data_IF_105214065714
#
_entry.id   IF_105214065714
#
_cell.length_a   1.000
_cell.length_b   1.000
_cell.length_c   1.000
_cell.angle_alpha   90.00
_cell.angle_beta   90.00
_cell.angle_gamma   90.00
#
_symmetry.space_group_name_H-M   'P 1'
#
loop_
_entity.id
_entity.type
_entity.pdbx_description
1 polymer ?
#
# COMPACT_ATOMS: atom_id res chain seq x y z
N UNK A 1 -10.22 19.76 -12.84
CA UNK A 1 -8.72 19.62 -12.75
C UNK A 1 -8.26 18.62 -13.62
N UNK A 2 -6.90 19.08 -14.30
CA UNK A 2 -6.24 18.05 -15.29
C UNK A 2 -4.86 17.83 -14.18
N UNK A 3 -4.59 16.27 -14.00
CA UNK A 3 -2.98 16.30 -13.42
C UNK A 3 -1.86 16.56 -14.41
N UNK A 4 -0.54 16.65 -14.10
CA UNK A 4 0.51 16.53 -14.98
C UNK A 4 0.37 15.41 -15.98
N UNK A 5 0.74 15.49 -17.24
CA UNK A 5 0.56 14.23 -18.12
C UNK A 5 -0.87 14.09 -18.95
N UNK A 6 -1.95 14.91 -18.67
CA UNK A 6 -3.19 14.11 -18.28
C UNK A 6 -3.35 12.96 -18.19
N UNK A 7 -2.44 12.49 -17.04
CA UNK A 7 -3.03 10.96 -16.09
C UNK A 7 -4.12 10.61 -15.60
N UNK A 8 -4.68 11.70 -15.31
CA UNK A 8 -6.25 11.97 -14.83
C UNK A 8 -6.98 13.64 -14.61
N UNK A 9 -8.44 13.34 -15.24
CA UNK A 9 -9.17 14.61 -14.83
C UNK A 9 -9.98 14.42 -14.38
N UNK A 10 -10.33 15.53 -13.94
CA UNK A 10 -11.53 15.37 -12.40
C UNK A 10 -12.26 16.63 -12.57
N UNK A 11 -13.94 16.95 -12.46
CA UNK A 11 -14.89 17.56 -12.89
C UNK A 11 -16.03 17.26 -11.41
N UNK A 12 -16.41 18.65 -10.70
CA UNK A 12 -17.19 18.51 -10.10
C UNK A 12 -18.50 19.60 -9.99
N UNK A 13 -19.58 18.77 -9.94
CA UNK A 13 -20.74 20.11 -9.70
C UNK A 13 -21.10 19.68 -8.30
N UNK A 14 -22.15 20.79 -7.62
CA UNK A 14 -22.92 21.14 -6.69
C UNK A 14 -24.25 21.94 -6.87
N UNK A 15 -25.14 20.76 -7.53
CA UNK A 15 -26.80 21.21 -7.07
C UNK A 15 -27.03 22.29 -6.81
N UNK A 16 -27.65 23.34 -7.46
CA UNK A 16 -28.23 24.28 -6.37
C UNK A 16 -29.36 24.26 -6.20
N UNK A 17 -29.95 22.72 -6.31
CA UNK A 17 -31.34 22.34 -5.61
C UNK A 17 -31.57 22.19 -4.28
N UNK A 18 -30.85 22.94 -3.62
CA UNK A 18 -31.07 22.44 -2.04
C UNK A 18 -30.54 21.17 -1.38
N UNK A 19 -30.05 20.41 -2.51
CA UNK A 19 -29.74 19.10 -1.87
C UNK A 19 -28.26 18.88 -1.45
N UNK A 20 -27.54 17.82 -0.56
CA UNK A 20 -26.43 17.49 -0.21
C UNK A 20 -25.35 17.00 -1.31
N UNK A 21 -25.92 16.63 -2.35
CA UNK A 21 -25.61 15.83 -3.01
C UNK A 21 -24.42 16.70 -3.94
N UNK A 22 -23.44 15.91 -4.60
CA UNK A 22 -22.48 16.20 -5.75
C UNK A 22 -22.38 15.17 -6.57
N UNK A 23 -22.60 15.82 -7.69
CA UNK A 23 -22.21 14.89 -8.91
C UNK A 23 -20.49 15.17 -9.76
N UNK A 24 -19.90 14.40 -10.28
CA UNK A 24 -18.77 14.12 -10.74
C UNK A 24 -18.27 13.33 -11.58
N UNK A 25 -16.84 13.73 -12.34
CA UNK A 25 -16.50 13.10 -13.36
C UNK A 25 -15.12 12.86 -13.02
N UNK A 26 -14.59 11.48 -13.34
CA UNK A 26 -13.48 10.91 -13.48
C UNK A 26 -13.00 10.30 -14.41
N UNK A 27 -11.92 10.68 -15.06
CA UNK A 27 -11.28 9.55 -15.83
C UNK A 27 -9.41 9.97 -15.42
N UNK A 28 -8.88 8.04 -16.15
CA UNK A 28 -7.94 8.34 -15.89
C UNK A 28 -7.06 7.29 -16.85
N UNK A 29 -6.14 6.92 -17.61
CA UNK A 29 -5.81 6.11 -18.14
C UNK A 29 -6.11 4.60 -17.80
N UNK A 30 -6.15 3.53 -18.61
CA UNK A 30 -6.44 2.12 -18.16
C UNK A 30 -5.24 1.16 -18.08
N UNK A 31 -3.98 1.76 -18.20
CA UNK A 31 -2.66 0.62 -18.07
C UNK A 31 -2.19 1.25 -16.38
N UNK A 32 -3.33 1.82 -15.90
CA UNK A 32 -2.12 2.57 -14.36
C UNK A 32 -3.25 1.60 -13.60
N UNK A 33 -2.85 1.13 -12.66
CA UNK A 33 -3.77 -0.11 -11.22
C UNK A 33 -5.00 0.69 -10.93
N UNK A 34 -4.56 2.21 -10.50
CA UNK A 34 -6.17 2.82 -10.26
C UNK A 34 -5.71 4.19 -10.15
N UNK A 35 -6.72 4.97 -9.99
CA UNK A 35 -6.85 6.26 -9.72
C UNK A 35 -7.39 7.00 -8.90
N UNK A 36 -7.38 8.15 -8.23
CA UNK A 36 -8.65 8.28 -7.33
C UNK A 36 -8.38 9.94 -7.30
N UNK A 37 -9.30 10.57 -6.59
CA UNK A 37 -9.64 12.14 -6.39
C UNK A 37 -10.32 12.06 -4.47
N UNK A 38 -9.47 12.66 -3.82
CA UNK A 38 -10.07 12.97 -2.44
C UNK A 38 -10.21 14.60 -2.37
N UNK A 39 -11.23 15.14 -1.60
CA UNK A 39 -11.59 15.81 -0.89
C UNK A 39 -11.53 16.31 0.27
N UNK A 40 -11.82 17.47 1.12
CA UNK A 40 -12.15 18.37 2.14
C UNK A 40 -10.51 18.11 2.96
N UNK A 41 -9.70 17.96 2.23
CA UNK A 41 -8.18 18.29 3.09
C UNK A 41 -6.96 17.93 1.56
N UNK A 42 -6.14 18.77 1.94
CA UNK A 42 -4.64 18.91 1.46
C UNK A 42 -3.72 17.33 1.18
N UNK A 43 -4.30 16.84 2.46
CA UNK A 43 -3.21 15.74 2.37
C UNK A 43 -4.62 14.45 2.71
N UNK A 44 -3.67 13.35 2.75
CA UNK A 44 -4.85 12.04 2.60
C UNK A 44 -5.47 11.95 4.21
N UNK A 45 -5.16 12.38 5.34
CA UNK A 45 -5.87 12.35 6.06
C UNK A 45 -7.09 13.21 6.51
N UNK A 46 -8.61 12.35 7.04
CA UNK A 46 -9.57 12.71 6.76
C UNK A 46 -10.37 13.29 5.41
N UNK A 47 -9.61 12.74 4.43
CA UNK A 47 -10.49 12.94 3.13
C UNK A 47 -11.30 11.93 2.71
N UNK A 48 -12.47 12.33 1.87
CA UNK A 48 -13.42 11.45 0.99
C UNK A 48 -12.87 11.52 -0.04
N UNK A 49 -12.23 9.98 -0.20
CA UNK A 49 -11.97 9.66 -1.82
C UNK A 49 -12.41 8.54 -2.71
N UNK A 50 -12.83 9.37 -3.69
CA UNK A 50 -13.37 8.48 -5.32
C UNK A 50 -12.43 8.10 -5.79
N UNK A 51 -12.26 6.59 -5.09
CA UNK A 51 -11.26 5.52 -6.50
C UNK A 51 -12.07 4.72 -7.07
N UNK A 52 -11.11 4.55 -8.41
CA UNK A 52 -11.58 3.65 -9.23
C UNK A 52 -10.75 3.19 -9.66
N UNK A 53 -10.90 1.85 -10.43
CA UNK A 53 -9.62 0.81 -11.11
C UNK A 53 -10.97 0.06 -12.11
N UNK A 54 -9.96 -0.56 -13.48
CA UNK A 54 -10.78 -2.04 -13.77
C UNK A 54 -11.60 -2.70 -13.39
N UNK A 55 -12.55 -3.28 -13.48
CA UNK A 55 -13.11 -3.98 -13.32
C UNK A 55 -12.71 -5.48 -13.63
N UNK A 56 -13.12 -6.50 -12.73
CA UNK A 56 -12.47 -7.90 -13.33
C UNK A 56 -12.42 -8.21 -14.85
N UNK A 57 -13.58 -8.10 -15.52
CA UNK A 57 -13.47 -8.17 -17.00
C UNK A 57 -12.82 -7.45 -18.05
N UNK A 58 -12.19 -6.24 -17.33
CA UNK A 58 -11.38 -5.60 -18.39
C UNK A 58 -12.01 -4.59 -18.67
N UNK A 59 -13.23 -4.41 -19.34
CA UNK A 59 -14.13 -3.47 -19.97
C UNK A 59 -15.23 -2.20 -18.91
N UNK A 60 -14.91 -2.48 -18.10
CA UNK A 60 -15.32 -1.73 -17.07
C UNK A 60 -14.66 -0.84 -15.92
N UNK A 61 -15.07 -0.48 -15.03
CA UNK A 61 -14.65 0.32 -14.19
C UNK A 61 -15.48 -0.43 -12.79
N UNK A 62 -14.60 -0.41 -11.47
CA UNK A 62 -15.08 -0.56 -10.52
C UNK A 62 -15.20 0.62 -10.33
N UNK A 63 -15.82 1.37 -9.18
CA UNK A 63 -15.86 2.68 -8.29
C UNK A 63 -15.84 2.28 -6.77
N UNK A 64 -14.94 2.62 -5.69
CA UNK A 64 -14.83 2.46 -4.29
C UNK A 64 -14.75 3.99 -3.62
N UNK A 65 -15.78 4.23 -2.94
CA UNK A 65 -15.44 5.33 -1.85
C UNK A 65 -14.79 5.00 -0.71
N UNK A 66 -14.05 5.72 -0.48
CA UNK A 66 -12.73 5.68 0.57
C UNK A 66 -12.69 6.53 1.89
N UNK A 67 -12.63 6.46 3.03
CA UNK A 67 -12.62 7.31 3.64
C UNK A 67 -10.60 6.88 4.18
N UNK A 68 -10.35 7.86 4.90
CA UNK A 68 -8.60 7.73 4.92
C UNK A 68 -8.14 8.41 6.18
N UNK A 69 -7.74 7.86 7.45
CA UNK A 69 -7.89 8.37 8.28
C UNK A 69 -6.06 8.51 9.36
N UNK A 70 -5.04 8.25 8.11
CA UNK A 70 -3.67 8.10 8.49
C UNK A 70 -3.41 8.45 7.26
N UNK A 71 -1.33 8.34 7.02
CA UNK A 71 -0.78 7.90 5.57
C UNK A 71 -0.77 6.26 5.47
N UNK A 72 -2.28 5.74 5.66
CA UNK A 72 -1.92 4.23 5.37
C UNK A 72 -3.52 3.98 3.98
N UNK A 73 -3.36 2.98 3.43
CA UNK A 73 -4.42 2.11 2.36
C UNK A 73 -5.58 3.10 2.85
N UNK A 74 -6.56 3.74 1.80
CA UNK A 74 -7.94 4.42 2.54
C UNK A 74 -8.56 2.91 2.62
N UNK A 75 -9.79 2.88 3.41
CA UNK A 75 -10.36 1.57 3.51
C UNK A 75 -11.98 2.33 3.00
N UNK A 76 -12.55 1.44 2.21
CA UNK A 76 -13.80 1.41 1.32
C UNK A 76 -15.12 2.15 2.62
N UNK A 77 -15.51 2.95 2.53
CA UNK A 77 -16.85 3.21 3.23
C UNK A 77 -18.23 3.02 2.49
N UNK A 78 -19.19 2.10 3.76
CA UNK A 78 -20.57 2.13 3.32
C UNK A 78 -21.29 3.19 3.52
N UNK A 79 -20.61 4.00 4.12
CA UNK A 79 -21.82 4.96 4.44
C UNK A 79 -21.81 6.07 3.25
N UNK A 80 -20.93 5.77 2.39
CA UNK A 80 -20.44 6.78 1.62
C UNK A 80 -21.42 6.43 0.35
N UNK A 81 -22.70 7.08 -0.19
CA UNK A 81 -23.67 6.28 -0.86
C UNK A 81 -23.37 6.77 -2.36
N UNK A 82 -22.48 6.31 -3.10
CA UNK A 82 -22.48 6.73 -4.61
C UNK A 82 -22.96 5.58 -5.61
N UNK A 83 -23.36 6.57 -6.53
CA UNK A 83 -24.33 5.62 -7.86
C UNK A 83 -23.49 6.45 -9.05
N UNK A 84 -23.36 5.03 -10.12
CA UNK A 84 -22.86 5.17 -11.09
C UNK A 84 -23.61 5.54 -12.34
N UNK A 85 -23.14 6.42 -13.22
CA UNK A 85 -24.41 6.90 -13.84
C UNK A 85 -24.04 6.70 -15.72
N UNK A 86 -24.76 7.02 -16.55
CA UNK A 86 -24.53 6.68 -17.51
C UNK A 86 -23.61 7.16 -18.48
N UNK A 87 -22.51 6.53 -19.34
CA UNK A 87 -21.76 7.23 -19.82
C UNK A 87 -20.09 6.70 -19.05
N UNK A 88 -20.35 5.93 -17.82
CA UNK A 88 -19.36 5.27 -17.34
C UNK A 88 -18.78 4.11 -18.15
N UNK A 89 -17.53 3.54 -17.92
CA UNK A 89 -16.87 2.64 -18.70
C UNK A 89 -15.19 2.84 -19.00
N UNK A 90 -14.96 2.15 -20.14
CA UNK A 90 -13.52 2.12 -20.48
C UNK A 90 -13.56 2.26 -21.78
N UNK A 91 -13.28 3.60 -22.00
CA UNK A 91 -12.99 4.06 -24.03
C UNK A 91 -12.04 4.81 -24.22
N UNK A 92 -11.68 4.48 -25.48
CA UNK A 92 -10.47 5.31 -25.91
C UNK A 92 -9.20 4.86 -24.72
N UNK A 93 -8.68 3.76 -24.35
CA UNK A 93 -7.98 3.53 -23.61
C UNK A 93 -7.69 4.16 -21.91
N UNK A 94 -9.13 4.84 -21.36
CA UNK A 94 -9.00 5.59 -20.65
C UNK A 94 -10.23 4.63 -19.69
N UNK A 95 -10.26 5.05 -17.97
CA UNK A 95 -11.64 4.71 -17.32
C UNK A 95 -11.95 5.95 -17.06
N UNK A 96 -13.47 5.33 -17.42
CA UNK A 96 -14.25 6.59 -16.79
C UNK A 96 -15.38 6.84 -15.95
N UNK A 97 -15.20 7.41 -14.80
CA UNK A 97 -16.65 7.14 -13.57
C UNK A 97 -17.34 8.37 -13.87
N UNK A 98 -18.86 8.37 -14.41
CA UNK A 98 -19.75 9.30 -14.09
C UNK A 98 -20.58 9.16 -12.71
N UNK A 99 -20.70 9.80 -12.07
CA UNK A 99 -21.29 9.54 -10.83
C UNK A 99 -21.84 10.55 -9.95
N UNK A 100 -22.52 10.63 -9.12
CA UNK A 100 -23.79 11.30 -8.02
C UNK A 100 -23.36 10.50 -6.63
N UNK A 101 -22.38 11.36 -5.93
CA UNK A 101 -22.29 10.95 -4.62
C UNK A 101 -23.70 11.55 -3.55
N UNK A 102 -24.18 10.86 -2.88
CA UNK A 102 -25.53 10.98 -2.48
C UNK A 102 -25.23 11.50 -0.60
N UNK A 103 -25.44 12.83 -0.32
CA UNK A 103 -25.44 13.39 0.39
C UNK A 103 -23.92 13.71 1.37
N UNK A 104 -23.22 13.48 -0.21
CA UNK A 104 -21.45 13.96 0.04
C UNK A 104 -20.86 14.90 0.93
N UNK A 105 -21.49 15.73 0.89
CA UNK A 105 -20.98 17.21 1.07
C UNK A 105 -20.90 17.36 2.72
N UNK A 106 -20.96 16.64 3.11
CA UNK A 106 -20.07 16.08 4.66
C UNK A 106 -20.01 14.88 4.71
N UNK A 107 -19.15 14.30 5.41
CA UNK A 107 -18.75 12.97 6.29
C UNK A 107 -17.84 12.74 7.25
N UNK A 108 -17.99 11.67 7.73
CA UNK A 108 -17.24 11.21 9.18
C UNK A 108 -15.20 11.39 8.85
N UNK A 109 -14.94 12.88 8.88
CA UNK A 109 -13.70 13.55 9.00
C UNK A 109 -13.49 14.90 8.32
N UNK A 110 -15.09 15.24 7.51
CA UNK A 110 -14.91 16.78 6.97
C UNK A 110 -15.69 16.58 6.31
N UNK A 111 -16.13 18.07 5.59
CA UNK A 111 -16.75 18.53 4.84
C UNK A 111 -15.84 19.77 3.59
N UNK A 112 -17.65 20.21 2.54
CA UNK A 112 -17.26 20.54 1.15
C UNK A 112 -18.40 21.77 1.54
N UNK A 113 -18.21 23.25 1.15
CA UNK A 113 -19.23 23.88 0.89
C UNK A 113 -18.83 24.87 -0.43
N UNK A 114 -19.97 24.76 -0.97
CA UNK A 114 -20.41 25.54 -2.24
C UNK A 114 -19.91 26.67 -1.77
N UNK A 115 -19.98 27.38 -1.09
CA UNK A 115 -19.07 28.96 -1.13
C UNK A 115 -17.98 28.85 -0.49
N UNK A 116 -17.07 27.77 -0.50
CA UNK A 116 -15.80 27.59 -0.70
C UNK A 116 -14.55 27.70 -1.89
N UNK A 117 -14.48 29.51 -1.88
CA UNK A 117 -13.31 29.97 -3.25
C UNK A 117 -12.07 28.80 -2.87
N UNK A 118 -11.30 28.24 -1.93
CA UNK A 118 -10.49 27.33 -1.67
C UNK A 118 -10.27 26.48 -1.15
N UNK A 119 -11.18 25.30 -1.86
CA UNK A 119 -11.62 24.25 -1.38
C UNK A 119 -10.30 23.22 -1.65
N UNK A 120 -9.32 22.68 -0.76
CA UNK A 120 -8.57 21.40 -0.90
C UNK A 120 -8.72 20.09 -1.40
N UNK A 121 -8.38 19.38 -2.17
CA UNK A 121 -8.30 18.24 -2.75
C UNK A 121 -7.14 17.38 -3.27
N UNK A 122 -7.02 16.03 -3.26
CA UNK A 122 -6.06 15.47 -3.40
C UNK A 122 -6.19 14.45 -4.74
N UNK A 123 -4.98 14.06 -5.34
CA UNK A 123 -5.44 12.80 -6.18
C UNK A 123 -4.25 12.09 -5.95
N UNK A 124 -4.14 10.82 -6.99
CA UNK A 124 -3.88 9.53 -6.59
C UNK A 124 -3.71 9.02 -7.63
N UNK A 125 -2.38 8.34 -8.74
CA UNK A 125 -2.69 7.25 -9.68
C UNK A 125 -1.40 6.25 -8.65
N UNK A 126 -2.08 4.87 -8.98
CA UNK A 126 -0.61 3.76 -9.17
C UNK A 126 -0.23 3.67 -9.79
N UNK A 127 1.14 3.08 -10.29
CA UNK A 127 1.78 2.75 -11.03
C UNK A 127 1.49 1.96 -12.26
N UNK A 128 1.66 1.58 -13.50
CA UNK A 128 1.80 1.04 -14.55
C UNK A 128 1.67 0.07 -14.69
N UNK A 129 0.99 -0.90 -13.90
CA UNK A 129 0.31 -2.15 -13.65
C UNK A 129 -1.25 -2.58 -13.83
N UNK A 130 -1.33 -3.78 -14.46
CA UNK A 130 -2.56 -4.56 -14.74
C UNK A 130 -3.20 -4.47 -13.30
N UNK A 131 -4.34 -4.16 -12.79
CA UNK A 131 -5.20 -4.06 -11.67
C UNK A 131 -6.31 -4.13 -12.32
N UNK A 132 -6.98 -5.45 -11.77
CA UNK A 132 -8.81 -5.82 -12.47
C UNK A 132 -9.46 -6.67 -10.86
N UNK A 133 -10.60 -5.80 -10.73
CA UNK A 133 -11.60 -6.03 -9.63
C UNK A 133 -12.85 -5.63 -9.32
N UNK A 134 -13.86 -6.55 -9.06
CA UNK A 134 -15.09 -5.83 -9.25
C UNK A 134 -15.87 -5.80 -7.60
N UNK A 135 -14.23 -6.10 -6.72
CA UNK A 135 -14.46 -5.79 -4.77
C UNK A 135 -13.78 -4.21 -4.65
N UNK A 136 -15.23 -3.91 -4.35
CA UNK A 136 -14.96 -2.13 -4.04
C UNK A 136 -14.04 -2.08 -2.67
N UNK A 137 -13.65 -3.18 -1.62
CA UNK A 137 -12.60 -3.31 -0.87
C UNK A 137 -11.23 -3.74 -1.24
N UNK A 138 -10.81 -3.78 -2.57
CA UNK A 138 -9.81 -4.45 -2.87
C UNK A 138 -8.99 -3.78 -2.62
N UNK A 139 -7.72 -4.55 -2.03
CA UNK A 139 -6.37 -3.58 -1.56
C UNK A 139 -5.54 -3.15 -2.37
N UNK A 140 -5.26 -1.84 -2.88
CA UNK A 140 -4.51 -1.18 -3.60
C UNK A 140 -2.96 -0.90 -3.13
N UNK A 141 -2.26 -1.24 -4.06
CA UNK A 141 -0.35 -0.47 -4.26
C UNK A 141 -0.77 0.60 -3.75
N UNK A 142 0.91 1.15 -3.43
CA UNK A 142 0.96 2.72 -3.32
C UNK A 142 0.79 3.42 -4.53
N UNK A 143 0.72 4.91 -4.13
CA UNK A 143 0.22 5.84 -5.94
C UNK A 143 1.55 5.88 -5.91
N UNK A 144 1.98 5.75 -7.50
CA UNK A 144 3.11 6.16 -8.21
C UNK A 144 3.26 7.86 -8.35
N UNK A 145 2.56 8.43 -8.30
CA UNK A 145 2.57 9.83 -8.49
C UNK A 145 0.94 10.60 -7.54
N UNK A 146 1.08 11.32 -7.14
CA UNK A 146 0.55 11.82 -5.79
C UNK A 146 0.44 13.62 -6.52
N UNK A 147 -0.58 14.50 -5.35
CA UNK A 147 -0.24 15.78 -5.14
C UNK A 147 -2.03 16.48 -4.56
N UNK A 148 -1.79 17.62 -4.42
CA UNK A 148 -2.82 18.27 -4.12
C UNK A 148 -3.18 19.41 -4.98
N UNK A 149 -4.58 19.81 -5.21
CA UNK A 149 -5.04 20.97 -5.48
C UNK A 149 -6.16 21.66 -5.10
N UNK A 150 -6.64 22.84 -5.21
CA UNK A 150 -7.28 23.50 -4.72
C UNK A 150 -8.25 23.94 -5.70
N UNK A 151 -9.89 24.16 -5.64
CA UNK A 151 -10.78 24.16 -6.57
C UNK A 151 -11.77 25.47 -5.65
N UNK A 152 -12.06 26.53 -6.70
CA UNK A 152 -13.11 27.26 -6.49
C UNK A 152 -14.73 26.72 -6.34
N UNK A 153 -15.15 26.66 -5.55
CA UNK A 153 -16.70 25.37 -5.18
C UNK A 153 -17.47 26.23 -5.80
N UNK A 154 -17.37 27.90 -5.61
CA UNK A 154 -18.52 28.89 -6.24
C UNK A 154 -18.92 28.60 -7.67
N UNK A 155 -17.62 28.03 -8.66
CA UNK A 155 -17.65 28.06 -10.05
C UNK A 155 -18.04 26.07 -10.08
N UNK A 156 -18.32 25.37 -9.40
CA UNK A 156 -18.37 24.41 -9.49
C UNK A 156 -20.24 24.04 -8.78
N UNK A 157 -21.05 25.07 -8.58
CA UNK A 157 -22.21 25.43 -8.28
C UNK A 157 -23.22 25.31 -9.74
N UNK A 158 -24.55 24.46 -9.87
CA UNK A 158 -25.16 24.45 -10.90
C UNK A 158 -26.26 23.73 -10.87
N UNK A 159 -26.91 23.49 -12.04
CA UNK A 159 -27.98 22.52 -12.13
C UNK A 159 -27.08 20.50 -11.86
N UNK A 160 -28.52 20.18 -11.12
CA UNK A 160 -28.27 18.66 -10.72
C UNK A 160 -27.72 17.64 -12.12
N UNK A 161 -26.73 17.92 -12.47
CA UNK A 161 -26.28 16.60 -13.62
C UNK A 161 -24.61 16.43 -13.89
N UNK A 162 -24.29 15.35 -14.17
CA UNK A 162 -22.70 14.91 -14.50
C UNK A 162 -21.94 16.22 -15.45
N UNK A 163 -20.83 17.20 -14.57
CA UNK A 163 -19.67 17.62 -14.81
C UNK A 163 -19.55 17.04 -16.83
N UNK A 164 -18.91 18.09 -17.39
CA UNK A 164 -18.16 17.49 -18.35
C UNK A 164 -16.48 17.50 -17.89
N UNK A 165 -15.97 16.38 -18.62
CA UNK A 165 -14.80 16.33 -18.14
C UNK A 165 -13.54 17.63 -18.42
N UNK A 166 -12.79 18.35 -17.95
CA UNK A 166 -11.81 18.81 -18.51
C UNK A 166 -11.10 18.61 -19.79
N UNK A 167 -10.35 19.73 -20.29
CA UNK A 167 -8.88 19.22 -21.15
C UNK A 167 -7.54 19.94 -20.68
N UNK A 168 -8.25 20.92 -19.70
CA UNK A 168 -6.85 21.68 -19.45
C UNK A 168 -7.74 21.97 -18.11
N UNK A 169 -6.65 22.40 -17.09
CA UNK A 169 -7.14 22.94 -15.90
C UNK A 169 -8.04 24.60 -16.13
N UNK A 170 -9.46 24.68 -15.38
CA UNK A 170 -10.47 25.63 -15.50
C UNK A 170 -9.75 26.70 -14.45
N UNK A 171 -10.60 27.65 -14.93
CA UNK A 171 -10.21 29.26 -14.18
C UNK A 171 -9.68 28.83 -12.64
N UNK A 172 -11.43 28.21 -11.98
CA UNK A 172 -11.39 28.32 -10.66
C UNK A 172 -10.18 26.62 -10.18
N UNK A 173 -9.29 26.30 -10.46
CA UNK A 173 -8.21 25.40 -10.33
C UNK A 173 -6.80 25.22 -10.51
N UNK A 174 -6.23 25.16 -9.10
CA UNK A 174 -5.07 25.21 -9.14
C UNK A 174 -3.92 24.24 -8.49
N UNK A 175 -3.01 23.94 -9.13
CA UNK A 175 -2.27 22.66 -8.81
C UNK A 175 -1.29 22.59 -7.66
N UNK A 176 -1.53 22.53 -6.26
CA UNK A 176 -0.74 22.88 -5.16
C UNK A 176 0.53 22.46 -5.03
N UNK A 177 0.78 21.16 -5.26
CA UNK A 177 1.79 19.77 -5.51
C UNK A 177 1.74 19.13 -6.39
N UNK A 178 2.41 18.50 -6.88
CA UNK A 178 2.80 16.96 -7.66
C UNK A 178 3.98 16.47 -7.12
N UNK A 179 4.20 14.94 -6.52
CA UNK A 179 5.00 14.55 -6.23
C UNK A 179 4.71 13.02 -7.36
N UNK A 180 6.18 12.20 -7.16
CA UNK A 180 6.48 10.58 -7.62
C UNK A 180 6.49 10.22 -6.55
N UNK A 181 6.32 8.75 -6.04
CA UNK A 181 6.78 7.50 -5.16
C UNK A 181 7.36 6.81 -6.16
N UNK A 182 8.60 6.09 -5.37
CA UNK A 182 9.10 4.66 -5.96
C UNK A 182 8.95 3.94 -4.40
N UNK A 183 8.20 3.34 -4.25
CA UNK A 183 7.86 2.52 -3.11
C UNK A 183 8.92 0.71 -3.43
N UNK A 184 10.21 1.10 -2.95
CA UNK A 184 11.00 -0.35 -2.64
C UNK A 184 10.75 -1.27 -1.79
N UNK A 185 10.31 -0.46 -0.33
CA UNK A 185 10.63 -1.35 0.86
C UNK A 185 10.22 -2.81 0.55
N UNK A 186 9.00 -3.02 0.42
CA UNK A 186 8.66 -4.64 0.24
C UNK A 186 10.16 -5.35 -0.37
N UNK A 187 11.00 -4.92 -1.84
CA UNK A 187 11.49 -5.40 -2.34
C UNK A 187 12.93 -5.24 -1.52
N UNK A 188 13.33 -4.55 -0.28
CA UNK A 188 14.47 -4.59 0.44
C UNK A 188 13.94 -5.58 1.37
N UNK A 189 12.48 -5.78 2.00
CA UNK A 189 12.42 -7.13 2.92
C UNK A 189 12.38 -7.76 2.13
N UNK A 190 12.12 -8.24 0.99
CA UNK A 190 12.44 -9.86 0.03
C UNK A 190 14.15 -9.76 -0.10
N UNK A 191 15.05 -8.87 -0.22
CA UNK A 191 16.20 -9.04 -0.58
C UNK A 191 17.10 -9.03 0.66
N UNK A 192 16.64 -8.40 1.53
CA UNK A 192 17.53 -8.68 3.02
C UNK A 192 17.24 -10.15 3.52
N UNK A 193 16.30 -10.35 3.31
CA UNK A 193 15.86 -11.91 4.05
C UNK A 193 16.05 -12.71 3.45
N UNK A 194 15.93 -12.70 2.06
CA UNK A 194 17.16 -13.79 0.91
C UNK A 194 18.42 -13.96 1.05
N UNK A 195 19.15 -12.80 1.27
CA UNK A 195 20.40 -12.73 1.88
C UNK A 195 20.94 -13.29 3.14
N UNK A 196 20.07 -12.83 4.14
CA UNK A 196 20.23 -13.74 5.56
C UNK A 196 19.91 -14.92 5.33
N UNK A 197 18.55 -15.68 4.39
CA UNK A 197 18.89 -16.69 4.63
C UNK A 197 19.84 -17.87 3.70
N UNK A 198 19.55 -17.14 2.17
CA UNK A 198 20.41 -18.34 1.57
C UNK A 198 21.45 -18.15 1.03
N UNK A 199 22.16 -16.96 2.02
CA UNK A 199 23.50 -16.45 1.64
C UNK A 199 24.55 -16.37 2.75
N UNK A 200 23.83 -16.00 3.63
CA UNK A 200 25.16 -15.71 4.90
C UNK A 200 25.09 -17.42 5.90
N UNK A 201 23.75 -17.61 5.86
CA UNK A 201 23.73 -18.68 7.22
C UNK A 201 24.07 -20.05 6.46
N UNK A 202 23.90 -20.49 4.73
CA UNK A 202 24.93 -21.67 4.59
C UNK A 202 26.44 -21.52 4.14
N UNK A 203 26.88 -19.90 4.27
CA UNK A 203 28.13 -19.79 4.50
C UNK A 203 28.38 -20.11 5.82
N UNK A 204 27.99 -19.73 6.56
CA UNK A 204 28.11 -19.88 7.87
C UNK A 204 28.28 -21.45 8.53
N UNK A 205 27.77 -22.53 8.05
CA UNK A 205 28.00 -23.63 7.93
C UNK A 205 28.65 -24.26 7.18
N UNK A 206 28.94 -23.74 5.98
CA UNK A 206 30.62 -24.28 4.72
C UNK A 206 31.59 -24.17 5.68
N UNK A 207 31.81 -22.55 6.34
CA UNK A 207 32.75 -22.21 7.16
C UNK A 207 33.12 -23.50 8.44
N UNK A 208 32.24 -24.01 8.80
CA UNK A 208 32.53 -25.23 9.93
C UNK A 208 33.05 -25.95 9.36
N UNK A 209 32.39 -26.66 8.29
CA UNK A 209 33.52 -27.60 7.37
C UNK A 209 34.37 -27.75 6.82
N UNK A 210 35.10 -25.80 6.37
CA UNK A 210 36.28 -25.58 6.05
C UNK A 210 37.38 -25.23 6.68
N UNK A 211 37.18 -24.48 7.74
CA UNK A 211 38.04 -23.76 8.61
C UNK A 211 38.00 -24.25 9.77
N UNK A 212 37.03 -25.30 10.15
CA UNK A 212 37.21 -26.15 11.42
C UNK A 212 36.78 -25.13 12.63
N UNK A 213 36.19 -24.14 12.62
CA UNK A 213 36.72 -23.19 13.48
C UNK A 213 35.23 -22.68 13.93
N UNK A 214 34.24 -22.80 15.13
CA UNK A 214 33.08 -22.23 15.44
C UNK A 214 33.25 -20.49 15.63
N UNK A 215 33.92 -20.63 15.67
CA UNK A 215 34.22 -18.85 15.81
C UNK A 215 33.60 -17.96 14.59
N UNK A 216 33.53 -18.76 13.38
CA UNK A 216 33.23 -18.15 11.65
C UNK A 216 31.65 -18.54 12.05
N UNK A 217 31.16 -19.56 12.15
CA UNK A 217 29.69 -19.44 12.56
C UNK A 217 29.13 -18.87 12.92
N UNK A 218 29.60 -18.77 14.30
CA UNK A 218 29.00 -17.45 15.02
C UNK A 218 28.81 -16.30 14.41
N UNK A 219 29.82 -16.03 13.45
CA UNK A 219 29.72 -14.51 13.41
C UNK A 219 28.78 -14.43 12.02
N UNK A 220 28.84 -15.16 11.03
CA UNK A 220 28.01 -15.51 10.14
C UNK A 220 26.30 -15.43 10.47
N UNK A 221 26.56 -16.11 11.80
CA UNK A 221 25.26 -16.68 12.53
C UNK A 221 24.90 -15.13 13.40
N UNK A 222 25.82 -14.58 13.78
CA UNK A 222 24.95 -13.19 14.20
C UNK A 222 24.41 -12.32 13.20
N UNK A 223 25.59 -11.87 12.01
CA UNK A 223 25.66 -11.22 11.02
C UNK A 223 24.12 -11.49 10.53
N UNK A 224 23.81 -12.82 10.07
CA UNK A 224 22.25 -13.33 9.55
C UNK A 224 21.48 -12.80 10.15
N UNK A 225 21.26 -13.43 11.46
CA UNK A 225 20.60 -12.76 12.66
C UNK A 225 20.01 -11.26 12.61
N UNK A 226 20.95 -10.45 12.62
CA UNK A 226 21.23 -8.78 12.17
C UNK A 226 20.14 -8.28 11.21
N UNK A 227 20.73 -9.25 10.04
CA UNK A 227 19.63 -8.89 8.44
C UNK A 227 18.19 -9.41 8.53
N UNK A 228 18.15 -11.01 8.48
CA UNK A 228 16.91 -10.90 8.94
C UNK A 228 15.95 -9.95 9.86
N UNK A 229 16.58 -9.68 11.05
CA UNK A 229 16.00 -8.93 11.63
C UNK A 229 15.18 -7.71 10.93
N UNK A 230 16.73 -6.97 10.47
CA UNK A 230 16.15 -5.63 9.80
C UNK A 230 14.99 -5.63 8.45
N UNK A 231 15.23 -6.57 7.75
CA UNK A 231 14.32 -7.71 6.80
C UNK A 231 13.16 -7.38 7.71
N UNK A 232 12.54 -8.27 8.77
CA UNK A 232 11.53 -8.65 9.30
C UNK A 232 10.62 -7.06 9.29
N UNK A 233 11.63 -5.90 10.29
CA UNK A 233 11.37 -4.68 10.96
C UNK A 233 10.23 -4.38 9.54
N UNK A 234 11.80 -4.26 8.44
CA UNK A 234 10.99 -3.40 7.11
C UNK A 234 10.06 -3.92 6.83
N UNK A 235 9.50 -5.39 6.31
CA UNK A 235 8.06 -6.20 6.30
C UNK A 235 7.00 -5.87 7.09
N UNK A 236 7.35 -5.72 8.60
CA UNK A 236 6.66 -5.29 9.53
C UNK A 236 5.89 -3.74 8.60
N UNK A 237 7.01 -3.12 8.59
CA UNK A 237 6.15 -1.51 8.42
C UNK A 237 5.92 -1.54 6.93
N UNK A 238 5.73 -2.76 5.97
CA UNK A 238 5.23 -2.66 5.04
C UNK A 238 3.90 -2.93 5.15
N UNK A 239 3.62 -4.10 6.33
CA UNK A 239 2.35 -4.41 6.15
C UNK A 239 1.28 -3.39 7.26
N UNK A 240 1.86 -2.71 7.56
CA UNK A 240 0.92 -1.32 8.35
C UNK A 240 0.61 -0.57 7.74
N UNK A 241 0.91 -0.67 6.35
CA UNK A 241 0.43 0.80 5.16
C UNK A 241 -0.72 0.13 4.35
N UNK A 242 -1.16 -1.62 4.43
CA UNK A 242 -2.04 -1.57 3.78
C UNK A 242 -3.02 -2.21 4.52
N UNK A 243 -4.24 -2.69 3.80
CA UNK A 243 -5.66 -3.22 4.52
C UNK A 243 -5.37 -4.07 4.28
N UNK A 244 -4.86 -5.04 3.89
CA UNK A 244 -5.09 -6.78 3.31
C UNK A 244 -4.01 -7.18 4.37
N UNK A 245 -2.85 -6.00 5.06
CA UNK A 245 -1.78 -6.63 6.12
C UNK A 245 -2.01 -6.40 7.12
N UNK A 246 -2.44 -5.39 7.27
CA UNK A 246 -1.84 -4.61 8.98
C UNK A 246 -2.49 -5.04 10.03
N UNK A 247 -3.19 -6.07 9.59
CA UNK A 247 -3.59 -7.25 10.64
C UNK A 247 -2.58 -8.16 11.07
N UNK A 248 -1.56 -8.55 10.34
CA UNK A 248 -0.46 -9.39 10.99
C UNK A 248 -1.01 -10.96 10.39
N UNK A 249 -2.07 -11.09 9.55
CA UNK A 249 -2.84 -12.02 9.82
C UNK A 249 -2.83 -13.28 8.45
N UNK A 250 -1.87 -12.79 7.66
CA UNK A 250 -2.04 -14.03 6.04
C UNK A 250 -0.45 -15.07 6.65
N UNK A 251 -0.86 -15.74 5.95
CA UNK A 251 0.06 -17.30 6.01
C UNK A 251 1.40 -16.64 5.76
N UNK A 252 2.01 -16.26 5.42
CA UNK A 252 3.56 -15.05 4.99
C UNK A 252 3.68 -14.53 6.49
N UNK A 253 2.88 -13.54 6.90
CA UNK A 253 3.34 -12.95 8.17
C UNK A 253 3.22 -13.93 9.29
N UNK A 254 2.30 -15.08 9.57
CA UNK A 254 2.24 -15.52 10.80
C UNK A 254 3.54 -16.46 10.55
N UNK A 255 4.09 -16.89 9.34
CA UNK A 255 4.77 -17.79 9.14
C UNK A 255 6.45 -17.07 9.30
N UNK A 256 6.24 -15.94 8.94
CA UNK A 256 7.57 -14.63 9.00
C UNK A 256 7.84 -14.58 10.30
N UNK A 257 6.56 -14.23 11.37
CA UNK A 257 6.80 -13.54 12.89
C UNK A 257 7.18 -15.23 13.47
N UNK A 258 6.80 -16.29 13.14
CA UNK A 258 7.53 -17.67 13.82
C UNK A 258 8.45 -17.76 13.61
N UNK A 259 9.25 -17.64 11.95
CA UNK A 259 10.32 -18.09 11.88
C UNK A 259 11.55 -16.97 12.63
N UNK A 260 11.13 -15.72 12.67
CA UNK A 260 11.75 -14.73 13.29
C UNK A 260 12.16 -15.18 15.19
N UNK A 261 10.92 -15.75 15.50
CA UNK A 261 11.33 -16.00 16.95
C UNK A 261 12.21 -17.29 16.64
N UNK A 262 11.95 -18.19 16.36
CA UNK A 262 12.70 -19.31 15.67
C UNK A 262 14.42 -18.61 15.48
N UNK A 263 14.67 -17.69 14.71
CA UNK A 263 15.82 -17.31 14.74
C UNK A 263 16.67 -16.30 15.69
N UNK A 264 16.04 -15.50 17.02
CA UNK A 264 15.93 -15.35 18.00
C UNK A 264 16.33 -16.61 18.82
N UNK A 265 16.05 -17.38 18.87
CA UNK A 265 16.24 -18.54 19.33
C UNK A 265 17.48 -19.17 19.32
N UNK A 266 17.22 -19.31 17.92
CA UNK A 266 18.86 -19.89 17.78
C UNK A 266 19.90 -18.91 17.75
N UNK A 267 19.93 -17.66 17.70
CA UNK A 267 21.08 -17.24 18.09
C UNK A 267 20.93 -17.03 19.80
N UNK A 268 20.35 -17.16 20.46
CA UNK A 268 20.12 -17.32 21.54
C UNK A 268 21.29 -18.54 22.24
N UNK A 269 20.51 -19.81 21.51
CA UNK A 269 21.61 -21.41 21.26
C UNK A 269 22.74 -21.12 21.24
N UNK A 270 23.00 -20.53 19.81
CA UNK A 270 24.34 -20.08 19.07
C UNK A 270 24.81 -19.81 20.50
N UNK A 271 24.98 -18.76 20.64
CA UNK A 271 25.51 -17.31 21.76
C UNK A 271 26.01 -17.99 23.07
N UNK A 272 25.11 -19.08 23.27
CA UNK A 272 25.65 -20.23 24.77
C UNK A 272 26.15 -21.17 24.12
N UNK A 273 26.55 -21.82 23.09
CA UNK A 273 27.12 -22.75 22.57
C UNK A 273 28.61 -22.13 22.36
N UNK A 274 28.76 -21.02 22.13
CA UNK A 274 29.79 -20.64 21.63
C UNK A 274 30.50 -20.47 23.11
N UNK A 275 29.96 -19.88 24.10
CA UNK A 275 30.82 -19.75 25.68
C UNK A 275 30.93 -20.80 26.30
N UNK A 276 29.89 -22.08 26.09
CA UNK A 276 29.93 -23.43 26.21
C UNK A 276 31.79 -24.28 25.52
N UNK A 277 32.01 -24.00 24.12
CA UNK A 277 33.35 -23.85 23.89
C UNK A 277 33.98 -23.47 24.12
N UNK A 278 34.07 -22.01 24.28
CA UNK A 278 35.22 -21.45 25.11
C UNK A 278 35.65 -22.46 26.50
N UNK A 279 34.31 -22.38 27.39
CA UNK A 279 34.53 -22.75 28.68
C UNK A 279 34.87 -24.17 28.74
N UNK A 280 35.07 -24.76 27.82
CA UNK A 280 34.90 -26.75 28.03
C UNK A 280 34.43 -27.52 28.61
N UNK A 281 32.79 -26.79 28.37
CA UNK A 281 31.64 -27.49 29.13
C UNK A 281 30.92 -28.90 28.48
N UNK A 282 30.35 -29.56 28.78
CA UNK A 282 29.40 -30.50 27.63
C UNK A 282 28.45 -30.01 27.14
N UNK A 283 28.29 -29.87 25.65
CA UNK A 283 27.25 -29.38 24.82
C UNK A 283 26.33 -30.53 24.01
N UNK A 284 26.59 -31.79 23.98
CA UNK A 284 25.57 -32.41 23.30
C UNK A 284 24.22 -31.93 22.95
N UNK A 285 23.19 -31.75 23.91
CA UNK A 285 22.06 -31.71 23.97
C UNK A 285 21.90 -30.30 23.29
N UNK A 286 22.41 -29.56 24.05
CA UNK A 286 22.09 -27.80 23.12
C UNK A 286 22.54 -27.63 21.44
N UNK A 287 23.61 -28.73 21.26
CA UNK A 287 24.14 -28.65 19.87
C UNK A 287 22.95 -29.46 19.12
N UNK A 288 22.50 -30.47 19.36
CA UNK A 288 21.51 -31.00 19.02
C UNK A 288 20.27 -30.44 18.91
N UNK A 289 19.49 -29.57 19.78
CA UNK A 289 18.78 -28.59 19.59
C UNK A 289 18.52 -27.73 18.95
N UNK A 290 20.06 -26.82 18.22
CA UNK A 290 20.47 -26.10 17.32
C UNK A 290 20.60 -26.30 16.54
N UNK A 291 21.64 -27.50 16.18
CA UNK A 291 21.29 -27.93 14.39
C UNK A 291 19.59 -28.38 14.03
N UNK A 292 19.33 -28.91 14.54
CA UNK A 292 17.51 -29.21 14.25
C UNK A 292 16.56 -28.30 14.08
N UNK A 293 16.60 -27.42 15.11
CA UNK A 293 15.65 -26.02 15.00
C UNK A 293 16.38 -25.12 14.09
N UNK A 294 17.32 -24.87 13.78
CA UNK A 294 18.02 -24.08 12.52
C UNK A 294 17.35 -24.75 11.00
N UNK A 295 17.64 -26.17 10.96
CA UNK A 295 16.91 -26.83 10.15
C UNK A 295 15.55 -26.58 9.47
N UNK A 296 15.01 -26.51 10.47
CA UNK A 296 13.53 -26.44 10.75
C UNK A 296 13.36 -25.00 9.89
N UNK A 297 14.24 -23.90 10.79
CA UNK A 297 14.07 -22.44 10.56
C UNK A 297 14.16 -21.91 8.95
N UNK A 298 15.61 -22.66 8.47
CA UNK A 298 15.83 -22.64 6.86
C UNK A 298 15.10 -22.91 6.67
N UNK A 299 14.51 -24.41 6.17
CA UNK A 299 13.17 -24.51 5.39
C UNK A 299 11.79 -24.10 5.43
N UNK A 300 11.25 -23.52 6.79
CA UNK A 300 10.21 -22.91 6.88
C UNK A 300 10.41 -21.08 6.31
N UNK A 301 11.76 -20.70 6.32
CA UNK A 301 11.98 -19.33 5.44
C UNK A 301 12.17 -19.79 3.97
N UNK A 302 12.56 -20.68 3.64
CA UNK A 302 12.31 -20.65 1.68
C UNK A 302 10.77 -21.22 2.16
N UNK A 303 10.05 -21.89 2.37
CA UNK A 303 8.55 -21.81 2.21
C UNK A 303 7.60 -20.39 2.25
N UNK A 304 8.61 -19.64 3.51
CA UNK A 304 7.60 -18.19 3.43
C UNK A 304 7.71 -17.10 2.41
N UNK A 305 9.17 -17.74 1.81
CA UNK A 305 9.28 -16.70 0.66
C UNK A 305 8.51 -16.93 -0.62
N UNK A 306 7.63 -18.13 -0.36
CA UNK A 306 6.87 -18.05 -1.51
C UNK A 306 5.52 -18.10 -1.79
N UNK A 307 5.37 -17.34 -0.14
CA UNK A 307 3.99 -17.63 0.16
C UNK A 307 3.60 -15.70 0.32
#
# INVERSE_FOLDING_TARGET
FCSPNNALAFALNLPDDGSTDLYFSLSAWSNISWAAVGMGNDQMFNALIFMIYTDASGNNITLSPRLSYSYVEPSYSSDINVTLLPGTGISGGRMLANAVCHGCRSWNGGWISPGNTNAPFIFGRGPLQSFRSNSVTASVIIHAAYGSFTMDLTQAVGPARVPDLPTTNSSGTILDSYSTDKYVMGAVHAYLNFVSMLVIMPCGMAMMHIAKKHVWHSVCETMAAGVALFGFLSGMHCAALYNRTRRYATAHQILGILIMVGVLVEFGLGFKLSRYYVKRLPTRRFTTTHVWLGRLVVVSAVINGFL
#
